data_IF_403810784355
#
_entry.id   IF_403810784355
#
_cell.length_a   1.000
_cell.length_b   1.000
_cell.length_c   1.000
_cell.angle_alpha   90.00
_cell.angle_beta   90.00
_cell.angle_gamma   90.00
#
_symmetry.space_group_name_H-M   'P 1'
#
loop_
_entity.id
_entity.type
_entity.pdbx_description
1 polymer ?
#
# COMPACT_ATOMS: atom_id res chain seq x y z
N UNK A 1 21.50 -12.87 12.97
CA UNK A 1 20.93 -11.65 12.36
C UNK A 1 21.19 -10.64 11.95
N UNK A 2 21.55 -9.72 11.14
CA UNK A 2 21.99 -8.95 10.94
C UNK A 2 20.70 -7.94 11.08
N UNK A 3 21.40 -6.77 11.79
CA UNK A 3 20.22 -5.65 11.84
C UNK A 3 19.39 -5.19 10.61
N UNK A 4 18.11 -5.67 10.36
CA UNK A 4 17.52 -5.93 9.78
C UNK A 4 16.53 -4.33 10.22
N UNK A 5 16.80 -3.42 10.79
CA UNK A 5 16.05 -2.36 11.41
C UNK A 5 16.71 -1.35 10.92
N UNK A 6 17.84 -1.66 9.78
CA UNK A 6 18.55 0.18 9.37
C UNK A 6 17.52 0.36 8.09
N UNK A 7 16.77 0.83 8.04
CA UNK A 7 16.22 1.32 6.19
C UNK A 7 16.99 1.79 5.66
N UNK A 8 18.22 2.61 5.68
CA UNK A 8 19.40 2.79 4.81
C UNK A 8 20.27 1.38 4.14
N UNK A 9 20.72 0.50 4.78
CA UNK A 9 21.03 -0.73 4.46
C UNK A 9 20.35 -1.37 3.61
N UNK A 10 19.04 -1.75 4.20
CA UNK A 10 18.26 -2.46 3.32
C UNK A 10 17.73 -1.44 2.37
N UNK A 11 17.83 -0.75 1.89
CA UNK A 11 17.80 0.33 0.50
C UNK A 11 19.00 -0.20 -0.09
N UNK A 12 20.31 0.41 0.50
CA UNK A 12 21.32 -0.05 -0.76
C UNK A 12 21.41 -1.10 -1.07
N UNK A 13 20.71 -2.56 -0.49
CA UNK A 13 20.90 -3.71 -1.24
C UNK A 13 19.66 -3.63 -2.40
N UNK A 14 19.19 -2.89 -2.56
CA UNK A 14 18.11 -2.49 -3.79
C UNK A 14 18.32 -1.56 -4.44
N UNK A 15 19.53 -1.06 -3.83
CA UNK A 15 19.86 0.01 -5.20
C UNK A 15 19.15 1.34 -4.90
N UNK A 16 18.13 1.58 -3.66
CA UNK A 16 17.89 2.87 -3.40
C UNK A 16 18.27 4.02 -2.08
N UNK A 17 18.18 4.99 -2.43
CA UNK A 17 18.89 6.04 -1.34
C UNK A 17 17.58 6.51 -0.73
N UNK A 18 17.93 5.77 0.56
CA UNK A 18 16.93 6.12 1.83
C UNK A 18 17.48 7.73 2.43
N UNK A 19 16.88 8.97 2.61
CA UNK A 19 17.38 9.71 3.19
C UNK A 19 16.58 10.40 4.09
N UNK A 20 16.88 10.69 5.39
CA UNK A 20 15.96 11.51 6.26
C UNK A 20 16.17 13.06 6.46
N UNK A 21 15.63 13.65 6.44
CA UNK A 21 16.06 15.31 6.36
C UNK A 21 17.04 15.21 8.16
N UNK A 22 17.94 16.21 7.28
CA UNK A 22 18.46 16.62 8.44
C UNK A 22 18.87 18.40 8.70
N UNK A 23 19.35 18.75 9.16
CA UNK A 23 19.56 20.83 9.64
C UNK A 23 20.17 20.98 8.38
N UNK A 24 19.15 21.56 7.50
CA UNK A 24 19.59 21.94 6.41
C UNK A 24 18.69 21.32 5.14
N UNK A 25 18.09 20.06 5.45
CA UNK A 25 17.02 19.06 4.36
C UNK A 25 18.06 17.55 3.81
N UNK A 26 18.19 17.61 2.15
CA UNK A 26 18.41 16.32 2.29
C UNK A 26 19.94 16.45 1.52
N UNK A 27 21.07 17.15 2.09
CA UNK A 27 21.91 17.13 1.32
C UNK A 27 22.82 15.79 0.28
N UNK A 28 22.39 14.64 0.38
CA UNK A 28 23.01 13.69 -0.10
C UNK A 28 22.66 13.47 -1.40
N UNK A 29 20.52 13.63 -1.26
CA UNK A 29 20.00 13.66 -2.41
C UNK A 29 20.76 14.87 -3.33
N UNK A 30 20.20 16.46 -2.83
CA UNK A 30 20.79 17.17 -2.99
C UNK A 30 22.10 17.50 -4.19
N UNK A 31 23.41 16.63 -3.52
CA UNK A 31 24.74 16.15 -4.08
C UNK A 31 24.64 15.27 -5.52
N UNK A 32 23.94 14.45 -5.33
CA UNK A 32 23.60 13.66 -6.41
C UNK A 32 22.25 14.04 -7.28
N UNK A 33 21.83 15.12 -7.03
CA UNK A 33 21.28 15.74 -7.91
C UNK A 33 22.02 16.97 -8.86
N UNK A 34 23.16 17.38 -8.54
CA UNK A 34 24.17 18.10 -9.11
C UNK A 34 24.23 18.06 -10.74
N UNK A 35 24.06 18.90 -11.49
CA UNK A 35 24.62 18.61 -12.84
C UNK A 35 22.94 17.91 -13.84
N UNK A 36 21.57 17.65 -13.03
CA UNK A 36 21.03 16.92 -13.44
C UNK A 36 19.18 18.15 -14.19
N UNK A 37 18.79 18.33 -14.71
CA UNK A 37 17.57 18.48 -14.68
C UNK A 37 16.65 17.94 -14.26
N UNK A 38 16.30 18.34 -12.93
CA UNK A 38 14.90 17.96 -11.90
C UNK A 38 13.37 18.68 -12.78
N UNK A 39 12.71 17.68 -12.72
CA UNK A 39 11.17 17.82 -12.53
C UNK A 39 10.85 17.62 -11.05
N UNK A 40 10.06 18.44 -10.61
CA UNK A 40 9.47 18.32 -9.32
C UNK A 40 8.17 18.25 -9.88
N UNK A 41 7.75 16.78 -9.48
CA UNK A 41 5.71 16.77 -9.32
C UNK A 41 4.98 16.67 -7.96
N UNK A 42 4.24 17.35 -8.15
CA UNK A 42 3.00 17.66 -7.39
C UNK A 42 1.70 17.61 -7.83
N UNK A 43 0.48 17.60 -6.50
CA UNK A 43 -0.84 17.91 -6.98
C UNK A 43 -1.11 19.50 -6.21
N UNK A 44 -2.09 19.91 -6.19
CA UNK A 44 -2.89 21.30 -5.35
C UNK A 44 -2.25 20.94 -3.33
N UNK A 45 -2.21 19.71 -2.96
CA UNK A 45 -2.36 19.70 -1.12
C UNK A 45 -0.93 19.28 -1.35
N UNK A 46 -0.05 18.93 -1.80
CA UNK A 46 1.23 18.51 -1.55
C UNK A 46 2.01 20.07 -2.24
N UNK A 47 1.80 20.92 -3.12
CA UNK A 47 2.65 21.95 -3.64
C UNK A 47 3.51 22.55 -2.10
N UNK A 48 2.48 22.70 -1.54
CA UNK A 48 3.38 23.39 -0.14
C UNK A 48 4.57 22.69 0.24
N UNK A 49 4.53 21.72 0.06
CA UNK A 49 5.78 20.61 0.26
C UNK A 49 6.73 20.63 -0.68
N UNK A 50 6.70 20.50 -1.74
CA UNK A 50 7.22 20.88 -2.98
C UNK A 50 7.74 22.36 -3.75
N UNK A 51 7.18 22.82 -3.18
CA UNK A 51 8.09 24.09 -3.42
C UNK A 51 8.77 24.53 -2.55
N UNK A 52 9.13 24.58 -0.97
CA UNK A 52 10.19 24.46 -0.45
C UNK A 52 11.23 23.66 -0.70
N UNK A 53 11.26 22.61 -1.37
CA UNK A 53 12.10 21.52 -2.00
C UNK A 53 12.58 22.08 -3.45
N UNK A 54 11.64 22.77 -3.81
CA UNK A 54 12.09 23.49 -5.40
C UNK A 54 13.63 24.15 -4.84
N UNK A 55 12.92 25.24 -4.13
CA UNK A 55 14.13 26.44 -3.77
C UNK A 55 15.42 25.70 -3.23
N UNK A 56 15.65 24.40 -2.29
CA UNK A 56 16.19 24.01 -1.53
C UNK A 56 17.32 23.35 -2.96
N UNK A 57 16.65 23.16 -4.08
CA UNK A 57 17.69 21.98 -5.53
C UNK A 57 18.14 23.72 -6.17
N UNK A 58 17.10 24.51 -6.40
CA UNK A 58 17.70 25.38 -6.76
C UNK A 58 19.07 26.47 -6.09
N UNK A 59 18.74 26.78 -4.80
CA UNK A 59 19.61 26.96 -4.11
C UNK A 59 21.25 26.04 -4.20
N UNK A 60 20.93 25.03 -4.11
CA UNK A 60 22.34 24.18 -4.39
C UNK A 60 22.92 23.67 -5.96
N UNK A 61 21.75 25.16 -6.77
CA UNK A 61 22.33 25.00 -8.31
C UNK A 61 21.29 24.18 -9.13
N UNK A 62 20.91 23.24 -9.02
CA UNK A 62 20.37 22.51 -9.43
C UNK A 62 19.62 22.84 -10.32
N UNK A 63 19.14 22.69 -11.75
CA UNK A 63 18.33 22.93 -12.71
C UNK A 63 16.62 22.51 -12.47
N UNK A 64 16.13 23.02 -11.96
CA UNK A 64 14.91 22.48 -11.24
C UNK A 64 13.55 23.37 -11.65
N UNK A 65 12.45 22.78 -11.82
CA UNK A 65 11.43 23.16 -12.47
C UNK A 65 10.01 22.45 -11.47
N UNK A 66 8.99 23.00 -11.53
CA UNK A 66 7.65 22.65 -10.71
C UNK A 66 6.44 21.90 -12.23
N UNK A 67 6.18 21.28 -11.68
CA UNK A 67 5.21 20.62 -12.40
C UNK A 67 3.62 20.12 -11.23
N UNK A 68 3.02 20.62 -11.50
CA UNK A 68 1.27 20.64 -10.15
C UNK A 68 0.47 20.35 -11.26
N UNK A 69 -0.30 19.22 -10.70
CA UNK A 69 -1.44 18.87 -11.01
C UNK A 69 -2.19 19.49 -10.83
N UNK A 70 -3.69 19.88 -11.51
CA UNK A 70 -4.22 20.83 -10.83
C UNK A 70 -5.33 20.42 -10.03
N UNK A 71 -5.57 18.87 -9.71
CA UNK A 71 -6.57 18.31 -9.36
C UNK A 71 -5.87 17.80 -7.47
N UNK A 72 -6.79 18.15 -6.85
CA UNK A 72 -6.65 17.95 -5.36
C UNK A 72 -6.57 16.56 -4.80
N UNK A 73 -7.50 15.28 -5.87
CA UNK A 73 -6.90 13.91 -5.65
C UNK A 73 -6.53 13.74 -7.47
N UNK A 74 -5.67 13.53 -7.71
CA UNK A 74 -4.80 13.16 -8.63
C UNK A 74 -5.43 11.66 -8.76
N UNK A 75 -5.75 11.10 -10.18
CA UNK A 75 -6.17 9.57 -10.09
C UNK A 75 -4.52 9.09 -11.10
N UNK A 76 -3.89 8.23 -10.73
CA UNK A 76 -3.45 7.30 -10.99
C UNK A 76 -4.03 6.88 -12.82
N UNK A 77 -4.24 7.45 -13.97
CA UNK A 77 -4.87 6.53 -15.15
C UNK A 77 -4.30 7.26 -16.06
N UNK A 78 -4.10 6.88 -16.82
CA UNK A 78 -4.06 6.85 -18.67
C UNK A 78 -3.80 8.56 -18.74
N UNK A 79 -4.31 9.01 -18.77
CA UNK A 79 -4.79 10.67 -19.19
C UNK A 79 -3.51 11.71 -18.46
N UNK A 80 -3.47 11.04 -16.97
CA UNK A 80 -2.60 11.51 -15.91
C UNK A 80 -1.28 11.81 -16.15
N UNK A 81 -1.23 10.42 -16.34
CA UNK A 81 0.43 9.68 -16.79
C UNK A 81 0.39 10.30 -17.74
N UNK A 82 -0.05 10.47 -19.17
CA UNK A 82 -0.23 11.23 -20.85
C UNK A 82 0.83 12.19 -20.23
N UNK A 83 -0.66 13.06 -19.38
CA UNK A 83 0.31 14.43 -19.14
C UNK A 83 1.54 14.55 -18.08
N UNK A 84 1.96 13.86 -17.26
CA UNK A 84 3.14 13.77 -17.03
C UNK A 84 4.27 13.75 -17.91
N UNK A 85 4.18 12.64 -18.05
CA UNK A 85 5.11 11.99 -19.73
C UNK A 85 5.18 13.27 -20.42
N UNK A 86 4.27 14.20 -21.22
CA UNK A 86 4.07 14.95 -21.17
C UNK A 86 5.15 16.38 -20.95
N UNK A 87 4.83 16.28 -19.75
CA UNK A 87 5.31 17.29 -18.98
C UNK A 87 6.86 17.16 -18.50
N UNK A 88 7.52 15.61 -18.18
CA UNK A 88 8.77 15.32 -18.47
C UNK A 88 9.84 15.84 -19.39
N UNK A 89 9.31 15.59 -20.86
CA UNK A 89 9.85 16.33 -21.51
C UNK A 89 11.42 15.58 -21.33
N UNK A 90 12.59 17.19 -21.59
CA UNK A 90 13.96 16.96 -21.50
C UNK A 90 14.81 16.76 -19.82
N UNK A 91 14.06 16.58 -19.20
CA UNK A 91 14.22 16.22 -17.52
C UNK A 91 15.01 15.28 -17.39
N UNK A 92 16.22 14.94 -16.49
CA UNK A 92 16.58 13.81 -16.37
C UNK A 92 16.28 13.10 -15.04
N UNK A 93 15.31 13.70 -14.11
CA UNK A 93 14.73 12.64 -13.18
C UNK A 93 13.75 13.91 -12.40
N UNK A 94 12.90 12.40 -12.14
CA UNK A 94 11.27 13.21 -11.53
C UNK A 94 11.43 12.82 -9.50
N UNK A 95 11.12 14.27 -9.51
CA UNK A 95 11.10 13.87 -8.04
C UNK A 95 9.71 14.47 -7.83
N UNK A 96 8.53 13.21 -7.29
CA UNK A 96 7.33 13.32 -6.63
C UNK A 96 7.63 13.45 -5.14
N UNK A 97 6.61 14.68 -4.64
CA UNK A 97 6.20 15.32 -3.95
C UNK A 97 4.81 14.33 -3.28
N UNK A 98 4.57 13.47 -2.61
CA UNK A 98 3.12 13.17 -2.64
C UNK A 98 3.53 11.99 -1.99
N UNK A 99 2.28 10.81 -1.88
CA UNK A 99 2.16 9.90 -1.02
C UNK A 99 1.50 8.67 -2.44
N UNK A 100 1.20 7.61 -2.30
CA UNK A 100 0.74 6.73 -3.08
C UNK A 100 0.59 7.13 -4.68
N UNK A 101 -0.33 7.70 -4.97
CA UNK A 101 -0.91 8.02 -6.40
C UNK A 101 0.44 8.94 -7.16
N UNK A 102 0.80 9.72 -6.55
CA UNK A 102 1.88 11.03 -7.03
C UNK A 102 3.18 9.94 -7.44
N UNK A 103 3.86 9.24 -6.60
CA UNK A 103 4.39 8.17 -6.79
C UNK A 103 4.51 6.74 -7.61
N UNK A 104 3.21 6.23 -7.51
CA UNK A 104 2.57 5.11 -9.01
C UNK A 104 2.75 5.99 -10.35
N UNK A 105 2.23 7.37 -10.41
CA UNK A 105 2.46 8.18 -11.42
C UNK A 105 4.11 8.16 -11.75
N UNK A 106 4.78 8.84 -10.97
CA UNK A 106 6.39 8.93 -11.21
C UNK A 106 6.99 7.54 -11.80
N UNK A 107 6.56 6.79 -10.93
CA UNK A 107 7.29 5.66 -10.99
C UNK A 107 6.84 4.42 -12.26
N UNK A 108 6.05 5.02 -13.30
CA UNK A 108 5.28 4.23 -14.21
C UNK A 108 5.31 5.31 -15.27
N UNK A 109 5.53 6.56 -15.48
CA UNK A 109 5.79 7.56 -16.21
C UNK A 109 7.11 7.51 -16.98
N UNK A 110 8.51 7.41 -15.57
CA UNK A 110 9.60 7.12 -15.79
C UNK A 110 10.23 5.78 -16.29
N UNK A 111 9.71 5.10 -15.54
CA UNK A 111 9.92 3.82 -16.34
C UNK A 111 9.67 3.79 -17.78
N UNK A 112 8.90 3.86 -18.57
CA UNK A 112 8.74 4.07 -19.68
C UNK A 112 8.99 5.00 -20.68
N UNK A 113 9.99 5.98 -19.55
CA UNK A 113 10.83 7.00 -20.39
C UNK A 113 12.22 6.89 -20.39
N UNK A 114 12.49 5.92 -19.87
CA UNK A 114 14.13 5.34 -19.18
C UNK A 114 14.67 6.27 -18.71
N UNK A 115 14.01 6.96 -17.53
CA UNK A 115 14.68 7.98 -16.58
C UNK A 115 14.27 7.49 -14.96
N UNK A 116 15.21 8.41 -14.43
CA UNK A 116 15.01 7.77 -12.84
C UNK A 116 14.16 8.99 -12.35
N UNK A 117 13.51 8.12 -10.84
CA UNK A 117 12.62 9.13 -10.26
C UNK A 117 12.89 8.71 -8.47
N UNK A 118 12.42 9.71 -8.01
CA UNK A 118 12.44 9.50 -6.77
C UNK A 118 11.00 9.71 -5.90
N UNK A 119 11.33 9.86 -4.77
CA UNK A 119 9.72 10.31 -3.88
C UNK A 119 10.38 10.84 -2.42
N UNK A 120 9.78 12.28 -1.88
CA UNK A 120 9.65 12.87 -0.84
C UNK A 120 8.31 12.42 -0.29
N UNK A 121 7.88 11.79 0.37
CA UNK A 121 7.30 10.87 0.96
C UNK A 121 6.44 12.11 2.07
N UNK A 122 5.03 12.38 1.28
CA UNK A 122 4.03 12.92 2.12
C UNK A 122 2.79 12.38 3.59
N UNK A 123 3.03 11.21 3.00
CA UNK A 123 2.48 10.54 4.38
C UNK A 123 2.65 8.81 3.86
N UNK A 124 2.53 8.27 5.17
CA UNK A 124 2.42 6.58 5.48
C UNK A 124 1.59 6.40 4.99
N UNK A 125 1.41 5.97 4.05
CA UNK A 125 -0.21 5.75 3.40
C UNK A 125 -0.28 4.15 2.84
N UNK A 126 1.09 3.90 2.30
CA UNK A 126 0.73 2.59 1.36
C UNK A 126 1.97 2.63 1.08
N UNK A 127 2.04 0.85 0.65
CA UNK A 127 3.48 0.13 0.69
C UNK A 127 4.16 0.57 -0.81
N UNK A 128 3.34 1.09 -1.83
CA UNK A 128 3.52 0.89 -3.42
C UNK A 128 5.14 2.13 -3.22
N UNK A 129 5.81 2.64 -2.50
CA UNK A 129 7.13 3.42 -2.43
C UNK A 129 8.36 2.60 -2.87
N UNK A 130 8.53 1.77 -2.53
CA UNK A 130 9.37 0.57 -2.48
C UNK A 130 9.26 -0.14 -3.80
N UNK A 131 7.97 -0.65 -4.52
CA UNK A 131 7.59 -2.18 -5.30
C UNK A 131 8.02 -1.76 -6.68
N UNK A 132 8.51 -3.12 -7.41
CA UNK A 132 8.47 -2.70 -8.78
C UNK A 132 7.32 -2.32 -9.42
N UNK A 133 6.23 -2.21 -9.25
CA UNK A 133 4.62 -2.54 -9.99
C UNK A 133 3.74 -0.92 -9.35
N UNK A 134 3.16 -0.94 -10.38
CA UNK A 134 1.83 0.44 -10.16
C UNK A 134 0.45 0.13 -10.39
N UNK A 135 -0.01 0.33 -9.45
CA UNK A 135 -2.07 -0.37 -9.61
C UNK A 135 -2.48 1.34 -10.06
N UNK A 136 -2.99 1.27 -11.60
CA UNK A 136 -2.87 2.14 -12.42
C UNK A 136 -4.70 1.83 -12.86
N UNK A 137 -5.34 3.05 -13.36
CA UNK A 137 -6.50 3.02 -14.26
C UNK A 137 -6.31 2.96 -15.33
N UNK A 138 -6.70 1.80 -16.45
CA UNK A 138 -6.95 1.49 -17.40
C UNK A 138 -7.94 0.98 -18.18
N UNK A 139 -8.64 2.02 -19.16
CA UNK A 139 -9.58 1.42 -19.50
C UNK A 139 -11.04 1.34 -18.90
N UNK A 140 -10.91 2.06 -17.77
CA UNK A 140 -11.96 1.88 -16.29
C UNK A 140 -11.79 0.80 -15.29
N UNK A 141 -10.31 0.04 -15.68
CA UNK A 141 -10.17 -1.26 -14.38
C UNK A 141 -9.08 -0.88 -13.79
N UNK A 142 -8.82 -1.33 -12.50
CA UNK A 142 -7.56 -1.39 -12.02
C UNK A 142 -6.69 -2.17 -12.29
N UNK A 143 -5.42 -1.69 -12.64
CA UNK A 143 -4.19 -3.12 -13.52
C UNK A 143 -3.15 -2.40 -13.09
N UNK A 144 -2.71 -3.39 -12.52
CA UNK A 144 -1.03 -3.64 -11.54
C UNK A 144 -0.05 -3.67 -13.16
N UNK A 145 0.40 -2.71 -13.38
CA UNK A 145 1.68 -2.77 -14.60
C UNK A 145 3.12 -2.53 -13.40
N UNK A 146 4.11 -3.06 -14.60
CA UNK A 146 5.01 -3.08 -14.48
C UNK A 146 6.22 -1.73 -13.83
N UNK A 147 6.46 -1.42 -13.36
CA UNK A 147 7.12 0.33 -12.94
C UNK A 147 8.86 -0.42 -12.46
N UNK A 148 9.36 1.12 -12.17
CA UNK A 148 10.83 0.67 -11.39
C UNK A 148 10.45 1.22 -10.22
N UNK A 149 11.41 0.56 -9.53
CA UNK A 149 11.53 1.26 -7.88
C UNK A 149 11.68 2.05 -7.94
N UNK A 150 11.93 3.29 -7.07
CA UNK A 150 12.64 4.71 -6.74
C UNK A 150 13.92 4.86 -7.00
N UNK A 151 14.84 5.29 -7.08
CA UNK A 151 16.22 5.34 -6.70
C UNK A 151 16.17 6.31 -5.44
N UNK A 152 15.21 7.24 -5.30
CA UNK A 152 15.61 7.93 -3.65
C UNK A 152 14.47 7.79 -3.04
N UNK A 153 14.27 8.27 -2.11
CA UNK A 153 13.17 8.03 -1.02
C UNK A 153 13.51 9.33 0.37
N UNK A 154 13.02 10.17 0.15
CA UNK A 154 13.40 11.52 1.16
C UNK A 154 12.08 11.21 2.12
N UNK A 155 12.68 11.38 3.35
CA UNK A 155 11.78 11.13 4.77
C UNK A 155 11.69 12.70 5.75
N UNK A 156 10.75 13.26 5.59
CA UNK A 156 10.61 14.22 6.73
C UNK A 156 9.43 13.76 7.78
N UNK A 157 9.88 13.95 8.92
CA UNK A 157 9.05 13.42 10.22
C UNK A 157 8.28 14.50 10.31
N UNK A 158 8.61 16.08 10.36
CA UNK A 158 7.59 16.79 10.39
C UNK A 158 6.35 16.86 9.38
N UNK A 159 6.75 16.64 8.37
CA UNK A 159 5.82 16.72 7.26
C UNK A 159 4.75 15.25 7.34
N UNK A 160 5.74 13.92 7.64
CA UNK A 160 4.83 12.83 7.93
C UNK A 160 3.81 12.43 9.06
N UNK A 161 4.02 13.45 10.30
CA UNK A 161 3.37 13.43 11.24
C UNK A 161 2.46 14.15 11.02
N UNK A 162 2.39 15.64 10.49
CA UNK A 162 1.65 16.29 10.45
C UNK A 162 0.52 16.13 9.29
N UNK A 163 0.78 14.52 8.52
CA UNK A 163 -0.60 14.21 7.78
C UNK A 163 -1.55 13.81 8.05
N UNK A 164 -2.99 13.93 7.51
CA UNK A 164 -4.19 14.12 7.65
C UNK A 164 -4.37 12.10 8.39
N UNK A 165 -4.69 12.15 9.84
CA UNK A 165 -4.73 11.04 10.76
C UNK A 165 -4.83 9.86 9.85
N UNK A 166 -6.00 10.09 8.77
CA UNK A 166 -6.60 8.61 8.33
C UNK A 166 -5.57 8.68 7.56
N UNK A 167 -4.45 8.64 6.60
CA UNK A 167 -3.45 8.54 5.93
C UNK A 167 -2.83 7.79 6.81
N UNK A 168 -2.37 7.85 8.23
CA UNK A 168 -1.46 7.21 9.17
C UNK A 168 -2.60 5.84 9.23
N UNK A 169 -3.68 5.97 9.13
CA UNK A 169 -4.72 5.20 9.28
C UNK A 169 -4.77 4.14 8.01
N UNK A 170 -4.97 4.60 6.82
CA UNK A 170 -4.30 3.80 5.31
C UNK A 170 -3.25 3.11 5.75
N UNK A 171 -1.73 3.69 6.14
CA UNK A 171 -0.87 2.95 6.42
C UNK A 171 -0.99 1.75 6.86
N UNK A 172 -1.57 2.04 8.21
CA UNK A 172 -1.75 0.75 9.06
C UNK A 172 -2.61 -0.36 8.22
N UNK A 173 -3.73 0.02 8.40
CA UNK A 173 -4.78 -0.89 7.33
C UNK A 173 -4.34 -1.88 6.27
N UNK A 174 -3.31 -0.79 5.71
CA UNK A 174 -2.40 -1.58 4.63
C UNK A 174 -1.13 -2.54 5.14
N UNK A 175 -0.51 -2.23 6.26
CA UNK A 175 0.21 -3.35 6.71
C UNK A 175 -0.47 -4.42 7.91
N UNK A 176 -1.39 -3.97 8.48
CA UNK A 176 -2.09 -4.98 9.35
C UNK A 176 -2.92 -6.35 7.94
N UNK A 177 -3.50 -6.08 7.12
CA UNK A 177 -3.62 -6.62 5.92
C UNK A 177 -2.50 -7.98 5.92
N UNK A 178 -1.13 -7.75 6.42
CA UNK A 178 -0.03 -8.79 5.98
C UNK A 178 -0.40 -9.98 6.99
N UNK A 179 -1.28 -9.91 8.22
CA UNK A 179 -2.01 -11.15 8.57
C UNK A 179 -2.86 -12.22 8.11
N UNK A 180 -3.24 -11.10 7.09
CA UNK A 180 -3.92 -11.58 5.51
C UNK A 180 -3.54 -12.90 4.56
N UNK A 181 -2.75 -12.26 3.72
CA UNK A 181 -2.17 -12.11 2.73
C UNK A 181 -0.97 -13.01 2.96
N UNK A 182 -0.47 -12.95 3.93
CA UNK A 182 1.04 -13.98 4.38
C UNK A 182 0.30 -15.64 4.31
N UNK A 183 -1.25 -15.19 5.46
CA UNK A 183 -1.67 -17.04 5.62
C UNK A 183 -2.70 -17.60 4.09
N UNK A 184 -3.00 -16.09 3.25
CA UNK A 184 -3.23 -16.97 2.31
C UNK A 184 -2.18 -17.42 1.19
N UNK A 185 -1.38 -17.07 1.47
CA UNK A 185 0.07 -17.50 0.46
C UNK A 185 0.34 -18.61 1.04
N UNK A 186 0.78 -18.95 2.32
CA UNK A 186 0.88 -20.38 3.17
C UNK A 186 0.04 -21.07 3.00
N UNK A 187 -1.29 -21.17 2.88
CA UNK A 187 -1.81 -21.63 3.02
C UNK A 187 -2.22 -22.68 1.48
N UNK A 188 -2.23 -21.53 0.42
CA UNK A 188 -1.95 -21.32 -1.46
C UNK A 188 -0.78 -22.81 -1.21
N UNK A 189 0.21 -22.40 -0.85
CA UNK A 189 1.41 -23.15 -0.78
C UNK A 189 1.18 -24.93 -0.46
N UNK A 190 0.46 -24.98 0.66
CA UNK A 190 0.03 -26.07 1.44
C UNK A 190 -0.84 -26.33 0.66
N UNK A 191 -1.85 -25.80 -0.12
CA UNK A 191 -2.84 -26.67 -0.76
C UNK A 191 -2.72 -26.64 -2.38
N UNK A 192 -1.86 -26.40 -3.10
CA UNK A 192 -2.05 -26.03 -4.33
C UNK A 192 -0.08 -26.44 -5.09
N UNK A 193 0.58 -26.30 -3.76
CA UNK A 193 2.01 -26.30 -4.45
C UNK A 193 2.61 -24.90 -4.97
N UNK A 194 1.49 -23.80 -4.62
CA UNK A 194 2.41 -22.85 -4.85
C UNK A 194 3.49 -22.12 -4.41
N UNK A 195 4.97 -21.61 -5.34
CA UNK A 195 5.55 -21.46 -4.93
C UNK A 195 5.66 -20.08 -3.38
N UNK A 196 6.55 -20.40 -2.35
CA UNK A 196 6.31 -19.81 -1.78
C UNK A 196 8.21 -19.14 -0.94
N UNK A 197 7.85 -17.82 -1.24
CA UNK A 197 9.14 -17.22 -0.81
C UNK A 197 9.74 -17.19 0.42
N UNK A 198 10.30 -18.05 1.62
CA UNK A 198 10.42 -17.58 2.86
C UNK A 198 11.18 -16.77 3.45
N UNK A 199 11.86 -16.15 2.35
CA UNK A 199 13.46 -14.82 2.97
C UNK A 199 12.16 -13.72 2.84
N UNK A 200 11.28 -13.71 1.53
CA UNK A 200 10.55 -12.58 1.65
C UNK A 200 9.09 -12.44 2.61
N UNK A 201 8.65 -13.50 2.81
CA UNK A 201 7.72 -13.78 3.96
C UNK A 201 8.30 -13.24 5.65
N UNK A 202 9.22 -13.93 5.75
CA UNK A 202 9.99 -13.74 7.06
C UNK A 202 10.51 -12.01 7.00
N UNK A 203 10.45 -11.80 6.56
CA UNK A 203 11.03 -9.90 6.35
C UNK A 203 9.75 -9.67 6.51
N UNK A 204 8.55 -9.76 5.97
CA UNK A 204 7.35 -8.94 6.44
C UNK A 204 6.91 -9.24 7.83
N UNK A 205 6.84 -10.53 7.68
CA UNK A 205 6.41 -11.07 9.46
C UNK A 205 7.09 -10.07 10.69
N UNK A 206 8.62 -9.73 10.17
CA UNK A 206 9.27 -8.80 10.83
C UNK A 206 8.75 -7.68 10.92
N UNK A 207 8.41 -7.18 9.92
CA UNK A 207 7.61 -6.00 10.25
C UNK A 207 6.65 -5.55 10.29
N UNK A 208 5.50 -6.40 10.01
CA UNK A 208 4.59 -6.47 10.59
C UNK A 208 4.22 -6.43 12.21
N UNK A 209 5.43 -7.37 13.12
CA UNK A 209 5.51 -7.65 14.44
C UNK A 209 5.74 -6.16 14.64
N UNK A 210 6.86 -5.75 14.40
CA UNK A 210 7.59 -4.41 14.46
C UNK A 210 6.17 -3.10 14.72
N UNK A 211 5.83 -3.32 13.63
CA UNK A 211 4.36 -2.32 13.87
C UNK A 211 3.71 -2.85 14.98
N UNK A 212 3.15 -3.86 15.07
CA UNK A 212 2.36 -4.26 16.01
C UNK A 212 2.31 -3.92 16.97
N UNK A 213 3.63 -4.38 17.92
CA UNK A 213 4.54 -3.84 19.22
C UNK A 213 4.71 -2.11 19.36
N UNK A 214 4.15 -1.34 18.22
CA UNK A 214 4.69 0.20 18.19
C UNK A 214 2.89 0.67 17.82
N UNK A 215 1.77 -0.02 18.23
CA UNK A 215 0.57 0.71 17.65
C UNK A 215 -0.14 1.62 18.37
N UNK A 216 0.31 1.61 19.67
CA UNK A 216 -0.12 2.95 20.67
C UNK A 216 1.19 4.20 19.73
N UNK A 217 1.80 4.17 20.06
CA UNK A 217 3.24 5.03 19.20
C UNK A 217 2.39 5.49 17.80
N UNK A 218 2.07 4.56 17.13
CA UNK A 218 1.64 4.45 15.67
C UNK A 218 0.20 5.89 15.57
N UNK A 219 -0.64 4.97 16.18
CA UNK A 219 -2.25 5.76 16.55
C UNK A 219 -2.10 7.32 17.24
N UNK A 220 -0.96 7.72 18.28
CA UNK A 220 -0.85 8.91 18.77
C UNK A 220 0.09 9.78 17.63
N UNK A 221 0.56 9.27 16.28
CA UNK A 221 0.77 10.08 15.41
C UNK A 221 2.42 10.37 15.74
N UNK A 222 2.86 9.90 16.48
CA UNK A 222 4.29 10.34 17.09
C UNK A 222 5.57 9.84 16.25
N UNK A 223 6.44 10.77 16.35
CA UNK A 223 7.54 10.40 15.30
C UNK A 223 8.07 8.95 15.45
N UNK A 224 7.93 8.34 16.50
CA UNK A 224 8.64 6.91 16.47
C UNK A 224 7.81 5.93 16.07
N UNK A 225 6.26 6.59 16.48
CA UNK A 225 5.48 5.14 15.37
C UNK A 225 5.68 5.79 13.79
N UNK A 226 5.61 6.80 13.45
CA UNK A 226 5.36 7.15 12.42
C UNK A 226 6.51 6.49 11.74
N UNK A 227 7.79 6.59 12.11
CA UNK A 227 9.05 5.46 11.55
C UNK A 227 8.63 4.28 11.78
N UNK A 228 8.10 3.46 12.24
CA UNK A 228 8.25 2.02 12.73
C UNK A 228 7.25 2.11 11.72
N UNK A 229 5.98 2.29 10.75
CA UNK A 229 5.43 2.25 10.15
C UNK A 229 5.55 2.36 8.79
N UNK A 230 6.66 3.52 8.73
CA UNK A 230 7.23 4.10 7.68
C UNK A 230 8.06 3.04 7.02
N UNK A 231 8.81 2.67 7.95
CA UNK A 231 9.73 1.28 7.76
C UNK A 231 8.97 -0.28 7.33
N UNK A 232 7.90 -0.12 8.13
CA UNK A 232 7.28 -1.87 7.26
C UNK A 232 6.61 -1.10 5.78
N UNK A 233 6.16 -0.14 5.53
CA UNK A 233 5.55 -0.06 4.35
C UNK A 233 6.65 -0.22 3.59
N UNK A 234 7.99 0.36 3.89
CA UNK A 234 8.77 0.64 2.80
C UNK A 234 9.78 -1.27 2.61
N UNK A 235 9.51 -1.96 3.93
CA UNK A 235 9.95 -3.08 3.75
C UNK A 235 9.10 -4.35 2.63
N UNK A 236 7.61 -3.99 3.28
CA UNK A 236 6.67 -4.64 2.33
C UNK A 236 6.53 -4.29 0.93
N UNK A 237 7.53 -3.45 0.37
CA UNK A 237 7.25 -3.14 -1.05
C UNK A 237 8.95 -3.85 -1.31
N UNK A 238 9.94 -3.95 -0.71
CA UNK A 238 11.05 -4.91 -0.76
C UNK A 238 10.86 -6.32 -0.53
N UNK A 239 9.51 -6.75 0.14
CA UNK A 239 9.30 -7.88 -0.22
C UNK A 239 8.61 -8.39 -1.46
N UNK A 240 7.99 -7.87 -1.66
CA UNK A 240 7.54 -7.96 -2.72
C UNK A 240 8.85 -8.06 -4.35
N UNK A 241 9.55 -7.59 -4.28
CA UNK A 241 10.76 -6.89 -5.15
C UNK A 241 11.25 -8.56 -5.05
N UNK A 242 11.51 -9.31 -3.85
CA UNK A 242 12.18 -10.68 -3.41
C UNK A 242 11.64 -11.60 -3.74
N UNK A 243 10.05 -11.47 -3.74
CA UNK A 243 9.13 -12.48 -3.70
C UNK A 243 9.12 -12.50 -5.31
N UNK A 244 9.82 -11.71 -6.42
CA UNK A 244 8.97 -11.45 -7.81
C UNK A 244 7.67 -11.08 -8.04
N UNK A 245 6.68 -10.75 -7.16
CA UNK A 245 5.46 -11.09 -7.03
C UNK A 245 4.50 -10.33 -5.51
N UNK A 246 3.25 -10.16 -5.47
CA UNK A 246 2.73 -9.05 -4.63
C UNK A 246 2.10 -10.31 -3.61
N UNK A 247 2.44 -11.24 -3.44
CA UNK A 247 2.11 -12.68 -2.08
C UNK A 247 2.37 -11.67 -1.13
N UNK A 248 4.01 -11.23 -0.66
CA UNK A 248 4.09 -11.20 0.90
C UNK A 248 3.15 -9.84 1.60
N UNK A 249 2.57 -9.20 0.16
CA UNK A 249 1.96 -7.67 0.37
C UNK A 249 0.39 -7.51 0.34
N UNK A 250 -0.28 -8.73 -0.86
CA UNK A 250 -1.66 -8.52 -1.05
C UNK A 250 -2.29 -10.23 -0.79
N UNK A 251 -3.51 -10.29 -0.78
CA UNK A 251 -4.41 -11.32 -0.54
C UNK A 251 -5.57 -10.69 -0.84
N UNK A 252 -6.65 -11.78 0.09
CA UNK A 252 -8.55 -11.56 -0.41
C UNK A 252 -8.47 -10.21 0.21
N UNK A 253 -7.88 -9.42 1.19
CA UNK A 253 -8.19 -8.35 2.02
C UNK A 253 -7.83 -7.12 0.32
N UNK A 254 -7.04 -7.17 -0.18
CA UNK A 254 -6.71 -6.56 -1.53
C UNK A 254 -7.94 -6.60 -2.53
N UNK A 255 -8.06 -7.76 -2.62
CA UNK A 255 -8.72 -8.27 -3.82
C UNK A 255 -10.22 -7.53 -3.49
N UNK A 256 -10.42 -7.69 -2.78
CA UNK A 256 -12.05 -6.78 -1.73
C UNK A 256 -11.53 -5.69 -1.88
N UNK A 257 -10.63 -5.12 -1.66
CA UNK A 257 -10.01 -3.38 -1.92
C UNK A 257 -10.90 -3.22 -3.64
N UNK A 258 -9.71 -3.64 -4.84
CA UNK A 258 -9.61 -3.68 -5.84
C UNK A 258 -11.26 -3.78 -6.14
N UNK A 259 -11.74 -4.86 -5.91
CA UNK A 259 -13.41 -5.22 -6.47
C UNK A 259 -14.55 -3.25 -6.45
N UNK A 260 -13.79 -3.09 -4.97
CA UNK A 260 -14.68 -1.83 -4.71
C UNK A 260 -14.02 -0.61 -4.89
N UNK A 261 -12.72 -0.44 -5.71
CA UNK A 261 -12.29 0.39 -6.45
C UNK A 261 -12.63 0.03 -8.00
N UNK A 262 -12.99 -0.41 -8.52
CA UNK A 262 -13.24 -0.91 -9.54
C UNK A 262 -15.12 -0.37 -9.77
N UNK A 263 -15.51 -0.52 -8.67
CA UNK A 263 -17.15 -0.15 -8.78
C UNK A 263 -17.27 1.73 -8.14
N UNK A 264 -16.64 1.87 -7.37
CA UNK A 264 -16.19 3.51 -7.41
C UNK A 264 -15.86 4.40 -8.58
N UNK A 265 -14.91 3.81 -9.30
CA UNK A 265 -14.56 4.21 -10.48
C UNK A 265 -16.02 4.24 -11.58
N UNK A 266 -16.44 3.19 -11.74
CA UNK A 266 -17.52 2.60 -12.31
C UNK A 266 -18.82 4.11 -12.26
N UNK A 267 -18.77 4.25 -10.86
CA UNK A 267 -20.13 5.05 -10.00
C UNK A 267 -19.96 6.60 -10.77
N UNK A 268 -18.38 6.99 -11.21
CA UNK A 268 -17.65 8.05 -11.30
C UNK A 268 -17.42 9.09 -10.00
N UNK A 269 -17.90 8.10 -9.05
CA UNK A 269 -16.91 8.33 -7.36
C UNK A 269 -15.88 8.51 -7.29
N UNK A 270 -15.15 9.41 -6.25
CA UNK A 270 -13.92 9.54 -5.03
C UNK A 270 -13.87 8.56 -5.01
N UNK A 271 -12.49 7.88 -4.79
CA UNK A 271 -12.16 6.35 -4.41
C UNK A 271 -11.61 6.83 -2.77
N UNK A 272 -12.03 5.59 -2.13
CA UNK A 272 -11.54 5.73 -0.74
C UNK A 272 -10.00 5.63 -0.93
N UNK A 273 -9.28 6.39 0.13
CA UNK A 273 -7.97 5.89 0.40
C UNK A 273 -7.89 4.03 0.51
N UNK A 274 -6.79 3.93 -0.11
CA UNK A 274 -6.25 2.02 -0.74
C UNK A 274 -6.01 1.54 0.43
N UNK A 275 -5.53 2.49 1.41
CA UNK A 275 -5.42 1.30 3.21
C UNK A 275 -6.43 0.85 3.98
N UNK A 276 -7.37 2.42 3.67
CA UNK A 276 -8.86 1.76 4.50
C UNK A 276 -9.10 1.05 3.87
N UNK A 277 -9.77 0.75 2.45
CA UNK A 277 -10.41 -0.25 2.28
C UNK A 277 -9.85 -1.87 2.46
N UNK A 278 -8.27 -1.70 2.19
CA UNK A 278 -7.63 -3.34 2.60
C UNK A 278 -8.03 -3.37 4.27
N UNK A 279 -8.22 -2.09 5.28
CA UNK A 279 -8.15 -2.55 6.43
C UNK A 279 -9.12 -3.28 6.83
N UNK A 280 -10.81 -2.40 5.56
CA UNK A 280 -12.28 -3.44 6.04
C UNK A 280 -11.68 -4.70 5.72
N UNK A 281 -11.39 -4.63 4.54
CA UNK A 281 -11.14 -6.43 3.91
C UNK A 281 -10.53 -6.98 4.78
N UNK A 282 -9.19 -6.88 5.99
CA UNK A 282 -8.63 -7.08 6.48
C UNK A 282 -9.30 -7.80 7.77
N UNK A 283 -10.17 -7.02 7.87
CA UNK A 283 -11.20 -7.48 9.12
C UNK A 283 -12.21 -8.29 8.79
N UNK A 284 -12.21 -8.47 7.14
CA UNK A 284 -13.23 -9.68 6.60
C UNK A 284 -12.90 -11.05 7.10
N UNK A 285 -11.32 -10.98 6.66
CA UNK A 285 -10.90 -11.89 6.00
C UNK A 285 -10.18 -12.69 7.26
N UNK A 286 -9.73 -11.78 8.47
CA UNK A 286 -9.65 -12.38 9.99
C UNK A 286 -10.91 -13.17 10.54
N UNK A 287 -12.36 -12.69 10.19
CA UNK A 287 -13.37 -13.12 10.78
C UNK A 287 -13.68 -14.21 9.90
N UNK A 288 -13.38 -14.33 8.89
CA UNK A 288 -13.77 -15.84 7.97
C UNK A 288 -12.99 -16.95 8.43
N UNK A 289 -11.42 -16.25 8.40
CA UNK A 289 -10.33 -17.44 9.59
C UNK A 289 -10.76 -17.80 10.48
N UNK A 290 -10.82 -17.11 11.65
CA UNK A 290 -11.51 -17.52 12.91
C UNK A 290 -12.85 -18.45 12.65
N UNK A 291 -13.84 -18.28 11.72
CA UNK A 291 -14.92 -18.73 11.70
C UNK A 291 -14.66 -20.30 11.01
N UNK A 292 -14.14 -20.63 10.37
CA UNK A 292 -13.61 -21.75 10.08
C UNK A 292 -13.50 -23.45 11.02
N UNK A 293 -13.19 -22.29 12.21
CA UNK A 293 -12.82 -23.43 13.50
C UNK A 293 -14.80 -24.14 13.75
N UNK A 294 -15.61 -23.24 13.31
CA UNK A 294 -17.15 -23.43 13.89
C UNK A 294 -17.83 -24.02 12.80
N UNK A 295 -17.47 -24.03 11.61
CA UNK A 295 -18.05 -24.63 10.74
C UNK A 295 -17.87 -26.22 10.46
N UNK A 296 -18.92 -26.90 10.64
CA UNK A 296 -19.18 -28.61 10.36
C UNK A 296 -18.34 -29.10 9.68
N UNK A 297 -18.79 -28.78 7.73
CA UNK A 297 -18.41 -29.02 6.54
C UNK A 297 -16.82 -29.39 6.76
N UNK A 298 -16.55 -30.19 6.09
CA UNK A 298 -15.17 -30.84 5.88
C UNK A 298 -14.67 -30.14 4.20
N UNK A 299 -13.80 -30.05 4.31
CA UNK A 299 -13.31 -29.60 2.44
C UNK A 299 -11.50 -29.73 2.67
N UNK A 300 -11.11 -29.66 1.91
CA UNK A 300 -9.22 -29.98 1.56
C UNK A 300 -8.87 -28.81 2.42
N UNK A 301 -8.01 -28.55 3.40
CA UNK A 301 -7.33 -27.73 3.93
C UNK A 301 -7.78 -27.27 4.87
N UNK A 302 -8.80 -27.82 5.40
CA UNK A 302 -9.74 -27.40 6.82
C UNK A 302 -8.77 -27.35 7.92
N UNK A 303 -7.56 -28.56 8.31
CA UNK A 303 -6.79 -28.22 9.17
C UNK A 303 -6.03 -27.41 9.06
N UNK A 304 -5.13 -27.57 8.09
CA UNK A 304 -4.26 -26.28 7.83
C UNK A 304 -4.40 -24.63 7.96
N UNK A 305 -6.13 -24.60 7.23
CA UNK A 305 -6.40 -23.21 7.72
C UNK A 305 -6.47 -22.68 8.85
N UNK A 306 -7.66 -23.61 9.90
CA UNK A 306 -7.78 -23.73 10.88
C UNK A 306 -6.47 -23.50 11.99
N UNK A 307 -5.81 -24.39 11.75
CA UNK A 307 -4.42 -24.10 12.67
C UNK A 307 -3.58 -22.87 12.20
N UNK A 308 -3.44 -22.80 10.98
CA UNK A 308 -3.09 -21.20 10.73
C UNK A 308 -3.65 -19.80 11.11
N UNK A 309 -5.04 -19.68 11.38
CA UNK A 309 -5.83 -19.07 11.72
C UNK A 309 -5.78 -18.74 13.49
N UNK A 310 -4.79 -19.89 14.22
CA UNK A 310 -4.71 -19.49 15.81
C UNK A 310 -3.72 -18.36 15.70
N UNK A 311 -2.96 -18.26 15.10
CA UNK A 311 -2.07 -17.06 15.24
C UNK A 311 -2.43 -15.50 14.56
N UNK A 312 -3.78 -15.45 14.31
CA UNK A 312 -4.31 -14.08 13.79
C UNK A 312 -5.05 -13.82 14.80
N UNK A 313 -4.97 -12.32 14.65
CA UNK A 313 -5.60 -11.33 15.34
C UNK A 313 -7.26 -11.37 15.83
N UNK A 314 -7.89 -10.68 16.63
CA UNK A 314 -9.14 -10.81 16.37
C UNK A 314 -9.59 -9.23 15.34
N UNK A 315 -10.45 -9.40 14.38
CA UNK A 315 -11.02 -8.61 13.24
C UNK A 315 -11.55 -7.15 14.40
N UNK A 316 -11.75 -7.34 15.40
CA UNK A 316 -12.74 -6.22 16.38
C UNK A 316 -11.07 -5.36 16.68
N UNK A 317 -10.58 -5.74 17.24
CA UNK A 317 -9.02 -5.22 17.48
C UNK A 317 -8.09 -4.36 15.99
N UNK A 318 -8.28 -4.91 14.64
CA UNK A 318 -7.86 -3.86 13.93
C UNK A 318 -9.33 -3.17 13.38
N UNK A 319 -10.07 -3.15 13.91
CA UNK A 319 -11.65 -1.82 13.99
C UNK A 319 -11.10 -1.07 15.13
N UNK A 320 -10.84 -1.19 15.97
CA UNK A 320 -10.38 -0.49 17.23
C UNK A 320 -9.49 0.95 16.73
N UNK A 321 -8.51 -0.10 16.21
CA UNK A 321 -7.02 0.41 16.02
C UNK A 321 -7.26 1.31 14.56
N UNK A 322 -8.41 0.94 13.37
CA UNK A 322 -8.47 1.57 12.62
C UNK A 322 -9.68 3.36 13.34
N UNK A 323 -10.15 2.76 13.97
CA UNK A 323 -10.92 3.63 14.57
C UNK A 323 -10.60 4.66 15.04
N UNK A 324 -9.18 4.53 15.98
CA UNK A 324 -8.52 5.60 16.63
C UNK A 324 -7.77 6.74 16.07
N UNK A 325 -7.66 6.27 14.54
CA UNK A 325 -7.30 7.15 13.45
C UNK A 325 -8.07 7.65 12.48
N UNK A 326 -9.62 7.33 12.71
CA UNK A 326 -10.40 8.02 12.13
C UNK A 326 -10.69 7.51 11.09
N UNK A 327 -10.35 6.33 10.98
CA UNK A 327 -10.87 5.17 9.75
C UNK A 327 -12.19 4.61 9.68
N UNK A 328 -12.97 4.42 8.69
CA UNK A 328 -14.11 3.78 8.92
C UNK A 328 -14.14 2.42 9.37
N UNK A 329 -14.60 1.37 9.74
CA UNK A 329 -14.91 0.49 10.08
C UNK A 329 -15.63 -0.38 9.48
N UNK A 330 -16.98 0.52 8.67
CA UNK A 330 -18.23 -0.54 8.11
C UNK A 330 -18.27 0.19 6.55
N UNK A 331 -18.22 -0.83 5.33
CA UNK A 331 -18.39 -0.80 3.87
C UNK A 331 -19.32 0.62 3.92
N UNK A 332 -20.78 0.69 4.61
CA UNK A 332 -21.74 1.79 4.40
C UNK A 332 -20.97 3.22 4.68
N UNK A 333 -19.93 3.49 5.50
CA UNK A 333 -19.11 4.38 5.76
C UNK A 333 -18.11 5.09 4.81
N UNK A 334 -18.02 4.40 4.08
CA UNK A 334 -17.24 4.65 2.83
C UNK A 334 -18.29 4.62 1.58
N UNK A 335 -19.25 4.89 1.70
CA UNK A 335 -20.44 5.02 0.08
C UNK A 335 -20.62 3.48 -0.89
N UNK A 336 -20.35 2.47 0.02
CA UNK A 336 -20.94 1.13 -0.60
C UNK A 336 -21.75 1.10 -0.41
N UNK A 337 -22.96 -0.06 -1.39
CA UNK A 337 -23.93 -0.07 -1.38
C UNK A 337 -24.06 -1.40 -0.70
N UNK A 338 -25.01 -1.89 0.14
CA UNK A 338 -25.23 -3.36 0.87
C UNK A 338 -25.02 -4.44 -0.34
N UNK A 339 -25.78 -3.67 -1.96
CA UNK A 339 -25.65 -5.36 -2.57
C UNK A 339 -24.37 -4.98 -3.35
N UNK A 340 -23.94 -3.99 -3.23
CA UNK A 340 -22.23 -4.02 -3.75
C UNK A 340 -20.90 -5.05 -3.13
N UNK A 341 -21.45 -4.65 -1.67
CA UNK A 341 -20.79 -5.73 -0.37
C UNK A 341 -21.00 -6.89 -0.86
N UNK A 342 -22.34 -7.27 -1.07
CA UNK A 342 -22.90 -8.56 -1.15
C UNK A 342 -21.71 -9.35 -2.29
N UNK A 343 -22.07 -8.34 -3.71
CA UNK A 343 -21.54 -8.59 -4.98
C UNK A 343 -20.20 -9.21 -4.75
N UNK A 344 -19.51 -8.30 -3.63
CA UNK A 344 -17.92 -8.58 -3.79
C UNK A 344 -17.68 -9.39 -2.85
N UNK A 345 -18.06 -9.84 -1.94
CA UNK A 345 -18.51 -11.52 -0.95
C UNK A 345 -18.10 -12.17 -1.80
N UNK A 346 -19.04 -12.30 -2.96
CA UNK A 346 -18.98 -13.76 -3.72
C UNK A 346 -18.30 -13.27 -4.75
N UNK A 347 -18.07 -12.73 -5.42
CA UNK A 347 -16.99 -12.21 -6.68
C UNK A 347 -15.55 -11.36 -6.89
N UNK A 348 -14.85 -11.36 -5.86
CA UNK A 348 -13.66 -10.39 -5.61
C UNK A 348 -12.51 -11.31 -6.00
N UNK A 349 -13.09 -13.18 -5.02
CA UNK A 349 -11.88 -13.74 -5.43
C UNK A 349 -11.30 -14.02 -7.44
N UNK A 350 -12.32 -13.38 -8.09
CA UNK A 350 -12.02 -13.95 -9.79
C UNK A 350 -11.20 -12.65 -10.06
N UNK A 351 -11.09 -11.74 -9.49
CA UNK A 351 -10.43 -10.65 -9.50
C UNK A 351 -8.93 -10.99 -9.89
N UNK A 352 -8.17 -11.83 -9.48
CA UNK A 352 -7.19 -12.61 -9.76
C UNK A 352 -6.83 -13.82 -9.25
N UNK A 353 -6.70 -14.58 -10.16
CA UNK A 353 -6.33 -16.64 -10.21
C UNK A 353 -5.13 -16.67 -8.89
N UNK A 354 -5.55 -16.92 -7.78
CA UNK A 354 -4.89 -17.04 -6.63
C UNK A 354 -6.01 -17.33 -5.53
N UNK A 355 -5.12 -18.43 -4.57
CA UNK A 355 -5.78 -19.06 -3.92
C UNK A 355 -5.83 -18.34 -2.63
N UNK A 356 -6.57 -18.21 -2.31
CA UNK A 356 -6.92 -17.01 -0.57
C UNK A 356 -8.31 -17.16 0.43
N UNK A 357 -8.87 -16.80 1.36
CA UNK A 357 -9.74 -17.00 2.52
C UNK A 357 -11.12 -16.61 1.49
N UNK A 358 -10.75 -15.90 0.59
CA UNK A 358 -12.18 -15.54 -0.26
C UNK A 358 -12.62 -16.33 -1.53
N UNK A 359 -11.36 -17.26 -1.98
CA UNK A 359 -11.65 -18.03 -2.85
C UNK A 359 -12.08 -19.70 -1.92
N UNK A 360 -11.46 -19.94 -1.25
CA UNK A 360 -11.86 -21.14 -0.47
C UNK A 360 -13.11 -20.98 0.29
N UNK A 361 -13.79 -20.30 0.43
CA UNK A 361 -14.85 -19.80 0.95
C UNK A 361 -16.21 -19.85 -0.25
N UNK A 362 -15.90 -19.62 -1.26
CA UNK A 362 -16.77 -19.43 -2.06
C UNK A 362 -16.66 -21.00 -3.19
N UNK A 363 -14.92 -21.40 -3.02
CA UNK A 363 -14.94 -22.71 -4.44
C UNK A 363 -15.41 -24.03 -3.43
N UNK A 364 -15.95 -24.02 -1.95
CA UNK A 364 -16.34 -24.73 -1.05
C UNK A 364 -17.65 -24.33 -0.71
N UNK A 365 -18.52 -23.56 -0.94
CA UNK A 365 -19.77 -22.94 -1.06
C UNK A 365 -19.96 -22.69 0.11
N UNK A 366 -18.82 -22.20 0.85
CA UNK A 366 -19.58 -21.43 2.83
C UNK A 366 -19.62 -20.09 2.75
N UNK A 367 -19.49 -19.25 1.18
CA UNK A 367 -20.44 -18.04 1.45
C UNK A 367 -21.06 -18.27 1.45
N UNK A 368 -22.04 -18.91 1.49
CA UNK A 368 -23.84 -18.96 1.29
C UNK A 368 -24.13 -19.20 2.43
N UNK A 369 -23.22 -19.75 3.75
CA UNK A 369 -23.44 -19.73 4.92
C UNK A 369 -23.35 -18.70 5.90
N UNK A 370 -22.22 -17.63 5.25
CA UNK A 370 -21.31 -16.46 5.91
C UNK A 370 -21.76 -15.44 5.30
N UNK A 371 -22.29 -14.53 4.55
CA UNK A 371 -22.67 -13.69 3.89
C UNK A 371 -23.43 -12.68 4.67
N UNK A 372 -24.89 -13.45 5.48
CA UNK A 372 -25.33 -12.74 6.29
C UNK A 372 -25.04 -12.23 7.79
N UNK A 373 -24.40 -12.95 7.95
CA UNK A 373 -23.21 -12.64 8.98
C UNK A 373 -21.96 -11.83 9.00
N UNK A 374 -21.01 -12.00 7.56
CA UNK A 374 -20.36 -10.62 7.56
C UNK A 374 -21.13 -9.27 7.54
N UNK A 375 -22.24 -9.52 6.79
CA UNK A 375 -23.20 -8.33 6.26
C UNK A 375 -23.60 -7.38 7.02
N UNK A 376 -23.82 -8.44 8.53
CA UNK A 376 -24.27 -7.89 9.85
C UNK A 376 -23.03 -7.01 10.26
N UNK A 377 -21.83 -7.77 10.18
CA UNK A 377 -20.69 -7.62 11.26
C UNK A 377 -19.98 -5.97 10.08
N UNK A 378 -20.01 -5.87 9.09
CA UNK A 378 -19.35 -4.97 8.39
C UNK A 378 -20.18 -3.97 7.11
N UNK A 379 -21.10 -4.09 7.55
CA UNK A 379 -22.10 -3.34 6.53
C UNK A 379 -22.53 -2.30 7.43
#
# INVERSE_FOLDING_TARGET
MENVTDICKLSEKFGIHAEYKQEGGFPSFLSRMQGKDVMVLCDLNTQIYAQPMLGSLRAAGVKARLFVLEEREPVADEKTCARVSSAIGGSDYVLAVGAGTLNDIAKYTTFHLGKKCGVLATAASMDGFTSGVTPLIKKGFKITENAQTVSDILIDFDILCAAPRIMTGAGIGDILAKFCCLTDWKLSHLLTGEEYDEEAASLMRTALSACVDNIGSITACGREGIDSLMRALLISGYAMVIAGNSRPASGAEHHMSHFLEMDFLRRGQPIPLHGVKVGLGTMVSLHMYHRLQTIPQAFPGKEAAVSLAEALPDSAWVGEVLSSLGCPTRFSQIGVSADTVRDMLFNCYKIRDRFTVMTLYNKYGLMAGAADELMSLFY
#
